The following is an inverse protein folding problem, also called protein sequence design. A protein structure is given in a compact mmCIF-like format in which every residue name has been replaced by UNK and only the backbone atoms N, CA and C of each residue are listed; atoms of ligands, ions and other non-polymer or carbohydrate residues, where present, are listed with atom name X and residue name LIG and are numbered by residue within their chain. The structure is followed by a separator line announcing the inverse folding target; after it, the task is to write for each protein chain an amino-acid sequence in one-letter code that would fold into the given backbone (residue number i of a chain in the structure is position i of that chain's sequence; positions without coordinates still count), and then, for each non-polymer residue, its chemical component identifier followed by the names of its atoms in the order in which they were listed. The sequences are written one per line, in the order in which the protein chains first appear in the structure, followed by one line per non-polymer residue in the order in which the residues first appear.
data_IF_343999775282
#
_entry.id   IF_343999775282
#
_cell.length_a   1.000
_cell.length_b   1.000
_cell.length_c   1.000
_cell.angle_alpha   90.00
_cell.angle_beta   90.00
_cell.angle_gamma   90.00
#
_symmetry.space_group_name_H-M   'P 1'
#
loop_
_entity.id
_entity.type
_entity.pdbx_description
1 polymer ?
#
# COMPACT_ATOMS: atom_id res chain seq x y z
N UNK A 1 34.87 6.83 6.84
CA UNK A 1 33.51 6.75 6.01
C UNK A 1 32.02 6.11 6.31
N UNK A 2 32.85 5.06 7.66
CA UNK A 2 31.21 5.21 8.57
C UNK A 2 30.91 5.97 9.39
N UNK A 3 31.52 6.94 9.45
CA UNK A 3 30.93 8.34 10.62
C UNK A 3 30.10 9.30 10.26
N UNK A 4 29.90 8.65 8.68
CA UNK A 4 28.96 10.27 8.20
C UNK A 4 27.14 9.56 7.91
N UNK A 5 27.27 8.22 7.32
CA UNK A 5 26.04 7.43 6.79
C UNK A 5 25.36 6.50 8.31
N UNK A 6 25.22 6.94 9.35
CA UNK A 6 24.78 5.80 10.17
C UNK A 6 23.18 5.62 9.88
N UNK A 7 22.68 6.70 9.22
CA UNK A 7 20.69 6.62 9.41
C UNK A 7 20.52 6.34 7.85
N UNK A 8 21.53 5.45 6.87
CA UNK A 8 21.58 5.57 5.19
C UNK A 8 22.22 4.45 5.00
N UNK A 9 22.92 3.62 6.08
CA UNK A 9 23.24 2.29 5.43
C UNK A 9 22.57 0.78 6.00
N UNK A 10 21.71 0.19 5.61
CA UNK A 10 20.59 -0.77 5.46
C UNK A 10 21.30 -1.91 5.34
N UNK A 11 22.02 -3.20 5.78
CA UNK A 11 22.33 -4.18 5.42
C UNK A 11 23.76 -4.48 6.10
N UNK A 12 23.86 -4.75 6.62
CA UNK A 12 25.42 -6.47 7.20
C UNK A 12 24.60 -7.33 6.70
N UNK A 13 25.07 -8.19 5.31
CA UNK A 13 24.50 -9.25 5.01
C UNK A 13 22.79 -9.60 4.26
N UNK A 14 23.14 -9.95 3.50
CA UNK A 14 21.78 -10.18 2.63
C UNK A 14 20.41 -9.78 3.08
N UNK A 15 19.87 -8.99 4.06
CA UNK A 15 18.73 -8.46 4.47
C UNK A 15 17.97 -7.75 2.79
N UNK A 16 16.92 -8.08 2.54
CA UNK A 16 16.40 -7.83 1.81
C UNK A 16 15.20 -6.42 2.67
N UNK A 17 14.16 -5.42 2.10
CA UNK A 17 13.54 -4.77 2.62
C UNK A 17 12.24 -5.05 3.17
N UNK A 18 11.77 -6.04 2.18
CA UNK A 18 10.66 -7.20 2.23
C UNK A 18 11.11 -8.01 3.96
N UNK A 19 11.71 -8.14 3.88
CA UNK A 19 12.71 -9.55 5.22
C UNK A 19 12.48 -8.35 6.30
N UNK A 20 13.17 -7.40 6.33
CA UNK A 20 12.83 -6.89 7.23
C UNK A 20 11.67 -6.05 7.96
N UNK A 21 10.59 -5.77 6.91
CA UNK A 21 9.40 -5.66 7.32
C UNK A 21 8.60 -6.89 7.59
N UNK A 22 8.96 -7.77 6.97
CA UNK A 22 8.05 -9.13 7.77
C UNK A 22 8.57 -9.56 9.02
N UNK A 23 9.76 -9.31 8.91
CA UNK A 23 10.34 -9.34 10.68
C UNK A 23 9.97 -8.95 11.59
N UNK A 24 9.54 -7.24 11.49
CA UNK A 24 8.95 -6.04 11.73
C UNK A 24 7.58 -6.65 12.19
N UNK A 25 6.68 -7.08 11.45
CA UNK A 25 5.04 -7.21 11.40
C UNK A 25 5.37 -9.13 12.65
N UNK A 26 5.74 -9.88 12.23
CA UNK A 26 5.86 -10.93 13.28
C UNK A 26 6.07 -10.88 15.00
N UNK A 27 7.34 -9.82 14.86
CA UNK A 27 7.34 -9.21 16.41
C UNK A 27 6.54 -8.83 17.11
N UNK A 28 6.25 -7.71 16.53
CA UNK A 28 4.89 -7.11 16.72
C UNK A 28 3.03 -7.99 17.10
N UNK A 29 3.29 -9.08 15.87
CA UNK A 29 2.12 -9.47 15.77
C UNK A 29 1.02 -9.21 14.83
N UNK A 30 1.62 -7.95 14.07
CA UNK A 30 0.82 -7.49 13.14
C UNK A 30 0.38 -8.16 11.59
N UNK A 31 -0.51 -7.89 11.44
CA UNK A 31 -1.04 -8.34 9.86
C UNK A 31 -1.35 -7.21 8.95
N UNK A 32 -0.65 -7.35 7.74
CA UNK A 32 -1.47 -6.69 6.51
C UNK A 32 -1.83 -6.96 5.21
N UNK A 33 -2.61 -6.33 5.16
CA UNK A 33 -3.28 -5.86 3.60
C UNK A 33 -2.70 -4.77 2.63
N UNK A 34 -2.84 -5.25 1.25
CA UNK A 34 -2.76 -4.39 0.16
C UNK A 34 -3.83 -4.24 -0.54
N UNK A 35 -3.71 -2.56 -1.45
CA UNK A 35 -4.67 -1.95 -2.26
C UNK A 35 -4.14 -1.46 -3.72
N UNK A 36 -3.48 -1.92 -4.63
CA UNK A 36 -2.54 -1.92 -5.61
C UNK A 36 -3.30 -1.17 -6.72
N UNK A 37 -2.83 -0.02 -7.19
CA UNK A 37 -3.46 0.29 -8.98
C UNK A 37 -2.24 0.72 -9.40
N UNK A 38 -1.07 1.29 -9.85
CA UNK A 38 -0.23 1.54 -10.73
C UNK A 38 0.84 0.04 -10.66
N UNK A 39 1.01 -0.10 -9.15
CA UNK A 39 2.49 -1.37 -9.07
C UNK A 39 1.52 -2.25 -9.30
N UNK A 40 0.07 -2.81 -9.89
CA UNK A 40 -0.59 -3.97 -10.37
C UNK A 40 -0.12 -5.45 -9.92
N UNK A 41 0.04 -5.33 -8.41
CA UNK A 41 0.21 -6.58 -7.69
C UNK A 41 1.86 -6.48 -6.93
N UNK A 42 2.46 -5.64 -7.59
CA UNK A 42 4.21 -5.42 -7.35
C UNK A 42 4.31 -5.55 -5.86
N UNK A 43 3.57 -5.22 -4.72
CA UNK A 43 4.38 -4.92 -3.53
C UNK A 43 3.42 -6.02 -3.03
N UNK A 44 2.37 -7.10 -3.53
CA UNK A 44 2.30 -8.21 -2.89
C UNK A 44 3.43 -9.34 -3.57
N UNK A 45 3.80 -9.05 -4.25
CA UNK A 45 4.68 -10.20 -5.30
C UNK A 45 5.98 -10.14 -4.41
N UNK A 46 6.21 -8.79 -3.87
CA UNK A 46 7.82 -8.67 -3.23
C UNK A 46 7.28 -9.16 -1.73
N UNK A 47 6.30 -9.08 -1.07
CA UNK A 47 5.98 -9.74 0.05
C UNK A 47 5.98 -10.69 0.50
N UNK A 48 5.67 -11.79 -0.54
CA UNK A 48 5.34 -13.35 -0.78
C UNK A 48 6.87 -13.50 -0.99
N UNK A 49 7.39 -13.05 -1.60
CA UNK A 49 9.03 -13.65 -2.41
C UNK A 49 9.57 -14.23 -1.09
N UNK A 50 9.26 -13.54 0.39
CA UNK A 50 9.62 -13.57 1.96
C UNK A 50 9.32 -15.29 2.36
N UNK A 51 9.61 -16.06 3.00
CA UNK A 51 9.40 -16.98 3.11
C UNK A 51 8.70 -17.27 4.31
N UNK A 52 7.73 -17.57 4.57
CA UNK A 52 7.29 -17.78 5.92
C UNK A 52 5.98 -15.89 6.02
N UNK A 53 5.76 -15.28 4.62
CA UNK A 53 4.92 -14.07 4.87
C UNK A 53 3.79 -14.60 5.02
N UNK A 54 3.02 -15.36 4.59
CA UNK A 54 1.39 -16.17 5.64
C UNK A 54 1.59 -15.54 6.94
N UNK A 55 2.40 -15.99 7.61
CA UNK A 55 1.74 -15.16 9.12
C UNK A 55 1.56 -14.15 9.04
N UNK A 56 1.94 -13.24 7.99
CA UNK A 56 1.38 -11.14 8.39
C UNK A 56 1.02 -11.25 7.68
N UNK A 57 0.95 -11.31 5.74
CA UNK A 57 0.28 -10.85 4.94
C UNK A 57 -0.85 -11.72 4.41
N UNK A 58 -1.93 -10.88 4.68
CA UNK A 58 -3.07 -11.94 4.58
C UNK A 58 -4.01 -11.79 2.90
N UNK A 59 -3.26 -10.65 2.00
CA UNK A 59 -3.72 -10.79 0.89
C UNK A 59 -3.49 -9.46 0.04
N UNK A 60 -3.75 -9.16 -0.88
CA UNK A 60 -3.86 -8.10 -1.57
C UNK A 60 -5.29 -7.75 -2.58
N UNK A 61 -5.47 -6.72 -3.41
CA UNK A 61 -6.69 -6.65 -3.96
C UNK A 61 -6.03 -5.36 -4.95
N UNK A 62 -5.76 -5.85 -6.44
CA UNK A 62 -5.41 -5.22 -7.55
C UNK A 62 -7.15 -4.23 -7.73
N UNK A 63 -6.65 -2.79 -7.59
CA UNK A 63 -8.03 -1.86 -7.94
C UNK A 63 -7.58 -1.18 -8.98
N UNK A 64 -7.25 -1.21 -10.13
CA UNK A 64 -6.59 -1.15 -11.52
C UNK A 64 -7.66 -0.25 -12.06
N UNK A 65 -8.91 -0.20 -12.11
CA UNK A 65 -9.89 0.78 -12.38
C UNK A 65 -10.47 1.51 -11.16
N UNK A 66 -11.33 2.83 -11.20
CA UNK A 66 -11.96 3.58 -10.20
C UNK A 66 -12.89 2.33 -9.83
N UNK A 67 -13.87 1.94 -10.76
CA UNK A 67 -14.99 1.17 -10.23
C UNK A 67 -14.67 0.32 -9.54
N UNK A 68 -13.39 -0.97 -9.49
CA UNK A 68 -12.49 -1.57 -8.76
C UNK A 68 -12.14 -1.06 -7.14
N UNK A 69 -11.57 0.46 -7.17
CA UNK A 69 -11.60 0.87 -6.25
C UNK A 69 -12.78 1.02 -5.64
N UNK A 70 -14.02 1.40 -6.18
CA UNK A 70 -15.44 1.41 -5.76
C UNK A 70 -15.96 0.58 -4.67
N UNK A 71 -15.62 -0.73 -5.68
CA UNK A 71 -16.02 -1.56 -5.80
C UNK A 71 -15.31 -2.60 -3.87
N UNK A 72 -14.41 -2.23 -3.74
CA UNK A 72 -13.43 -2.38 -2.94
C UNK A 72 -13.84 -1.32 -1.33
N UNK A 73 -14.17 -0.49 -1.57
CA UNK A 73 -14.89 0.53 -0.60
C UNK A 73 -14.17 1.76 -0.50
N UNK A 74 -13.52 2.15 -1.86
CA UNK A 74 -13.33 3.81 -1.79
C UNK A 74 -14.33 4.33 -2.37
N UNK A 75 -14.60 5.43 -1.46
CA UNK A 75 -15.62 6.10 -2.11
C UNK A 75 -15.87 6.83 -2.92
N UNK A 76 -16.35 7.00 -3.85
CA UNK A 76 -16.91 7.64 -5.68
C UNK A 76 -16.53 8.94 -5.22
N UNK A 77 -17.19 9.94 -4.09
CA UNK A 77 -16.95 11.12 -3.79
C UNK A 77 -15.30 11.74 -3.81
N UNK A 78 -14.23 10.97 -3.01
CA UNK A 78 -13.08 10.98 -3.09
C UNK A 78 -12.36 11.47 -4.51
N UNK A 79 -12.55 10.07 -5.46
CA UNK A 79 -11.98 10.17 -6.64
C UNK A 79 -12.83 11.56 -7.56
N UNK A 80 -13.84 11.78 -7.21
CA UNK A 80 -14.19 12.66 -8.11
C UNK A 80 -13.81 13.60 -7.81
N UNK A 81 -13.02 14.51 -6.41
CA UNK A 81 -13.14 15.59 -5.65
C UNK A 81 -11.69 16.04 -6.33
N UNK A 82 -10.78 14.77 -5.72
CA UNK A 82 -9.94 14.57 -5.76
C UNK A 82 -8.71 13.75 -6.72
N UNK A 83 -9.59 13.58 -7.73
CA UNK A 83 -8.59 12.47 -8.86
C UNK A 83 -8.73 11.12 -8.09
N UNK A 84 -8.10 9.94 -9.18
CA UNK A 84 -7.94 8.89 -8.55
C UNK A 84 -5.99 8.77 -7.99
N UNK A 85 -5.83 9.74 -8.57
CA UNK A 85 -4.25 9.64 -8.39
C UNK A 85 -3.94 10.88 -7.38
N UNK A 86 -4.19 10.36 -6.24
CA UNK A 86 -3.96 11.55 -4.71
C UNK A 86 -3.80 10.91 -3.53
N UNK A 87 -4.28 12.15 -2.68
CA UNK A 87 -3.52 11.58 -1.25
C UNK A 87 -4.83 10.64 -1.30
N UNK A 88 -5.83 11.64 -0.58
CA UNK A 88 -7.17 11.06 -0.20
C UNK A 88 -7.52 9.50 -0.72
N UNK A 89 -7.13 9.16 -1.88
CA UNK A 89 -7.56 8.15 -2.50
C UNK A 89 -6.73 7.03 -1.86
N UNK A 90 -5.10 6.96 -1.87
CA UNK A 90 -4.43 6.16 -1.42
C UNK A 90 -4.65 6.10 -0.23
N UNK A 91 -5.05 7.08 0.89
CA UNK A 91 -5.44 6.65 2.25
C UNK A 91 -6.80 5.92 2.47
N UNK A 92 -7.75 6.14 1.41
CA UNK A 92 -8.99 5.00 1.36
C UNK A 92 -8.64 3.95 1.00
N UNK A 93 -7.84 3.73 0.00
CA UNK A 93 -7.02 2.41 -0.62
C UNK A 93 -6.53 1.86 0.65
N UNK A 94 -5.90 2.38 1.39
CA UNK A 94 -5.14 1.44 2.48
C UNK A 94 -6.44 1.12 3.40
N UNK A 95 -7.12 1.90 4.40
CA UNK A 95 -8.29 1.84 5.10
C UNK A 95 -9.34 0.36 4.09
N UNK A 96 -9.55 0.78 3.00
CA UNK A 96 -10.31 -0.15 2.05
C UNK A 96 -9.63 -1.07 2.37
N UNK A 97 -8.28 -1.68 2.10
CA UNK A 97 -7.42 -2.98 2.47
C UNK A 97 -7.93 -3.48 3.08
N UNK A 98 -7.47 -2.75 4.56
CA UNK A 98 -7.18 -3.38 6.46
C UNK A 98 -8.55 -4.16 6.54
N UNK A 99 -9.56 -2.83 6.02
CA UNK A 99 -11.23 -3.34 6.32
C UNK A 99 -11.26 -4.83 5.72
N UNK A 100 -11.33 -4.89 4.23
CA UNK A 100 -11.84 -5.94 3.32
C UNK A 100 -11.18 -6.92 3.79
N UNK A 101 -9.93 -7.21 4.01
CA UNK A 101 -9.10 -8.38 4.54
C UNK A 101 -8.96 -8.86 6.07
N UNK A 102 -9.50 -7.90 6.93
CA UNK A 102 -9.14 -7.99 8.44
C UNK A 102 -7.80 -8.23 9.03
N UNK A 103 -7.41 -6.76 8.43
CA UNK A 103 -5.37 -6.84 8.86
C UNK A 103 -5.77 -5.46 9.70
N UNK A 104 -4.75 -5.54 10.43
CA UNK A 104 -4.14 -4.54 10.92
C UNK A 104 -3.28 -3.22 10.42
N UNK A 105 -3.13 -3.52 9.34
CA UNK A 105 -2.41 -2.49 8.38
C UNK A 105 -2.83 -2.74 7.62
N UNK A 106 -3.30 -1.68 6.48
CA UNK A 106 -3.40 -1.72 5.08
C UNK A 106 -2.76 -0.48 4.34
N UNK A 107 -2.24 -1.35 3.66
CA UNK A 107 -1.59 0.08 2.01
C UNK A 107 -2.31 0.03 0.91
N UNK A 108 -2.25 1.54 0.52
CA UNK A 108 -3.04 2.06 -0.88
C UNK A 108 -1.88 2.32 -1.46
N UNK A 109 -1.75 2.07 -2.60
CA UNK A 109 -0.98 2.67 -3.61
C UNK A 109 -1.83 3.12 -5.16
N UNK A 110 -1.14 4.02 -5.38
CA UNK A 110 -2.47 4.87 -6.54
C UNK A 110 -1.04 5.84 -7.24
N UNK A 111 -0.88 6.08 -8.72
CA UNK A 111 0.42 6.60 -9.45
C UNK A 111 0.32 6.77 -11.04
N UNK A 112 0.76 7.19 -11.79
CA UNK A 112 1.34 7.47 -12.80
C UNK A 112 2.38 6.66 -13.41
N UNK A 113 2.07 5.67 -13.57
CA UNK A 113 3.25 4.89 -14.54
C UNK A 113 3.91 5.31 -15.66
N UNK A 114 3.12 6.16 -16.60
CA UNK A 114 2.99 6.34 -17.80
C UNK A 114 2.54 5.54 -18.53
N UNK A 115 2.46 5.98 -20.09
CA UNK A 115 3.24 6.70 -20.85
C UNK A 115 2.66 7.99 -20.58
N UNK A 116 1.47 8.43 -20.04
CA UNK A 116 0.83 9.23 -20.59
C UNK A 116 0.82 9.95 -19.29
N UNK A 117 0.39 11.32 -18.73
CA UNK A 117 0.03 12.13 -17.59
C UNK A 117 -1.68 11.65 -16.96
N UNK A 118 -1.98 11.62 -16.15
CA UNK A 118 -3.22 11.54 -15.85
C UNK A 118 -3.43 12.26 -14.74
N UNK A 119 -4.95 13.09 -14.78
CA UNK A 119 -5.42 14.35 -14.24
C UNK A 119 -4.05 14.84 -14.13
N UNK A 120 -3.42 15.45 -14.99
CA UNK A 120 -2.46 16.44 -14.84
C UNK A 120 -1.49 16.39 -14.14
N UNK A 121 -1.56 15.21 -13.73
CA UNK A 121 -0.13 14.86 -13.09
C UNK A 121 0.99 14.30 -13.72
N UNK A 122 1.68 14.38 -13.26
CA UNK A 122 3.31 13.80 -14.29
C UNK A 122 3.44 12.46 -14.37
N UNK A 123 4.18 11.77 -15.47
CA UNK A 123 4.90 10.66 -15.27
C UNK A 123 5.87 9.99 -13.68
N UNK A 124 5.40 9.22 -12.95
CA UNK A 124 6.16 8.98 -12.04
C UNK A 124 5.94 9.36 -10.29
N UNK A 125 4.76 9.96 -10.91
CA UNK A 125 3.59 10.67 -9.66
C UNK A 125 3.17 9.12 -9.00
N UNK A 126 3.07 9.05 -7.67
CA UNK A 126 2.62 8.21 -6.65
C UNK A 126 2.25 8.32 -5.67
N UNK A 127 1.18 7.87 -5.22
CA UNK A 127 0.67 8.03 -3.45
C UNK A 127 0.87 7.07 -2.61
N UNK A 128 1.26 7.09 -1.67
CA UNK A 128 1.10 6.07 -1.14
C UNK A 128 0.50 6.32 0.44
N UNK A 129 -0.34 5.38 0.61
CA UNK A 129 -1.24 5.59 1.83
C UNK A 129 -1.38 4.23 2.80
N UNK A 130 -1.05 4.87 4.00
CA UNK A 130 -0.39 3.81 5.20
C UNK A 130 -1.22 3.84 6.42
N UNK A 131 -2.31 3.09 6.83
CA UNK A 131 -3.30 3.05 7.97
C UNK A 131 -2.32 2.33 8.80
N UNK A 132 -2.92 2.41 10.11
CA UNK A 132 -2.50 1.60 11.43
C UNK A 132 -3.69 1.23 12.13
N UNK A 133 -4.79 1.25 11.01
CA UNK A 133 -6.29 1.62 11.92
C UNK A 133 -6.89 2.55 12.70
N UNK A 134 -5.63 3.12 13.58
CA UNK A 134 -6.14 4.08 14.61
C UNK A 134 -6.01 5.43 13.85
N UNK A 135 -4.50 5.72 13.01
CA UNK A 135 -4.15 6.88 12.22
C UNK A 135 -3.50 6.23 10.46
N UNK A 136 -4.25 7.47 9.60
CA UNK A 136 -3.89 6.63 8.36
C UNK A 136 -3.07 8.50 7.90
N UNK A 137 -2.46 7.61 6.92
CA UNK A 137 -1.03 9.00 6.61
C UNK A 137 -0.81 8.48 4.80
N UNK A 138 -0.78 9.41 4.52
CA UNK A 138 0.02 8.78 2.84
C UNK A 138 0.97 10.18 2.97
N UNK A 139 2.35 9.40 1.54
CA UNK A 139 3.24 10.59 1.47
C UNK A 139 3.19 10.56 -0.52
N UNK A 140 3.43 11.38 -0.81
CA UNK A 140 3.48 11.64 -2.27
C UNK A 140 5.60 11.80 -2.76
N UNK A 141 5.29 10.53 -3.65
CA UNK A 141 6.59 10.55 -4.48
C UNK A 141 6.61 10.76 -5.57
N UNK A 142 7.64 11.36 -6.76
CA UNK A 142 7.84 11.63 -8.30
C UNK A 142 9.17 10.48 -8.58
N UNK A 143 8.78 10.06 -9.14
CA UNK A 143 10.21 8.86 -9.38
C UNK A 143 10.48 8.79 -10.85
N UNK A 144 11.83 9.61 -11.30
CA UNK A 144 12.03 9.71 -12.53
C UNK A 144 12.75 8.69 -12.81
N UNK A 145 11.36 7.85 -13.82
CA UNK A 145 12.62 6.27 -14.30
C UNK A 145 11.29 5.99 -15.41
N UNK A 146 11.36 4.78 -16.27
CA UNK A 146 10.26 3.99 -16.93
C UNK A 146 9.39 3.63 -15.83
N UNK A 147 8.02 3.15 -16.72
CA UNK A 147 7.08 2.49 -16.20
C UNK A 147 7.00 0.98 -15.02
N UNK A 148 8.32 0.51 -15.79
CA UNK A 148 8.10 -0.94 -14.57
C UNK A 148 9.40 -0.44 -13.54
N UNK A 149 10.06 0.71 -13.45
CA UNK A 149 10.76 0.95 -12.45
C UNK A 149 10.13 1.80 -11.65
N UNK A 150 9.03 2.59 -11.77
CA UNK A 150 8.33 3.38 -11.23
C UNK A 150 7.48 2.09 -10.49
N UNK A 151 6.56 1.32 -10.86
CA UNK A 151 6.30 0.41 -9.95
C UNK A 151 7.13 -0.28 -9.06
N UNK A 152 8.08 -1.04 -9.28
CA UNK A 152 9.17 -1.49 -8.60
C UNK A 152 9.63 -0.57 -7.09
N UNK A 153 9.99 0.85 -7.72
CA UNK A 153 10.23 1.95 -6.56
C UNK A 153 9.06 2.09 -5.93
N UNK A 154 7.80 1.95 -6.36
CA UNK A 154 6.66 2.72 -5.81
C UNK A 154 6.08 1.45 -4.80
N UNK A 155 6.76 0.54 -4.86
CA UNK A 155 6.26 -1.04 -3.78
C UNK A 155 7.67 -0.83 -2.72
N UNK A 156 8.95 -0.75 -3.37
CA UNK A 156 9.85 -0.71 -2.38
C UNK A 156 9.83 0.61 -1.63
N UNK A 157 9.14 1.29 -2.09
CA UNK A 157 9.02 2.60 -1.63
C UNK A 157 8.02 3.16 -0.51
N UNK A 158 7.02 1.87 -0.43
CA UNK A 158 5.39 1.42 0.64
C UNK A 158 6.25 0.65 1.67
N UNK A 159 7.21 -0.24 1.15
CA UNK A 159 7.85 -1.07 2.80
C UNK A 159 8.67 -0.16 3.26
N UNK A 160 10.06 0.82 3.00
CA UNK A 160 10.54 2.13 3.43
C UNK A 160 9.00 2.37 4.27
N UNK A 161 8.03 3.49 3.73
CA UNK A 161 7.25 3.75 5.00
C UNK A 161 6.70 3.18 5.79
N UNK A 162 6.36 1.52 5.51
CA UNK A 162 5.61 1.17 6.68
C UNK A 162 6.86 0.74 7.70
N UNK A 163 8.09 0.44 7.17
CA UNK A 163 9.04 0.05 8.19
C UNK A 163 9.18 1.83 9.01
N UNK A 164 9.56 2.43 8.73
CA UNK A 164 9.40 3.48 9.52
C UNK A 164 7.92 3.88 10.32
N UNK A 165 6.92 3.99 9.87
CA UNK A 165 5.42 3.65 10.77
C UNK A 165 5.91 2.14 11.67
N UNK A 166 6.69 1.15 11.92
CA UNK A 166 6.50 -0.14 12.72
C UNK A 166 7.92 0.32 13.80
N UNK A 167 8.52 1.35 13.14
CA UNK A 167 9.29 1.72 14.06
C UNK A 167 8.81 2.98 15.44
N UNK A 168 7.87 3.32 14.52
CA UNK A 168 7.14 4.70 16.15
C UNK A 168 6.60 3.84 16.62
N UNK A 169 6.38 3.97 17.54
CA UNK A 169 5.59 3.20 19.24
C UNK A 169 4.09 3.90 18.67
N UNK A 170 3.71 3.13 19.65
CA UNK A 170 2.04 2.99 19.67
C UNK A 170 1.30 2.25 18.87
N UNK A 171 0.31 1.17 19.48
CA UNK A 171 -0.68 0.48 18.55
C UNK A 171 -1.86 -0.05 19.53
N UNK A 172 -3.32 0.24 19.05
CA UNK A 172 -3.88 -0.57 19.91
C UNK A 172 -5.05 -0.97 18.44
N UNK A 173 -5.45 -2.42 18.96
CA UNK A 173 -6.03 -3.60 18.31
C UNK A 173 -7.56 -2.55 17.93
N UNK A 174 -8.05 -2.67 16.20
CA UNK A 174 -9.70 -2.19 16.01
C UNK A 174 -10.56 -3.33 15.33
N UNK A 175 -11.23 -3.49 16.55
CA UNK A 175 -12.98 -4.14 16.55
C UNK A 175 -12.94 -4.48 14.83
N UNK A 176 -13.11 -5.68 14.54
CA UNK A 176 -13.45 -6.07 13.20
C UNK A 176 -14.84 -5.35 12.47
N UNK A 177 -14.67 -4.92 11.53
CA UNK A 177 -15.68 -3.82 10.38
C UNK A 177 -16.29 -4.87 9.67
N UNK A 178 -17.56 -4.66 9.20
CA UNK A 178 -18.17 -5.50 7.98
C UNK A 178 -17.44 -6.08 6.92
N UNK A 179 -17.74 -7.26 6.24
CA UNK A 179 -16.75 -7.56 5.41
C UNK A 179 -16.59 -6.83 3.74
N UNK A 180 -15.72 -6.55 3.52
CA UNK A 180 -15.39 -6.51 1.74
C UNK A 180 -16.71 -5.83 1.11
N UNK A 181 -17.67 -4.58 1.25
CA UNK A 181 -18.53 -4.22 0.27
C UNK A 181 -18.55 -5.28 -1.18
N UNK A 182 -19.39 -5.90 -1.41
CA UNK A 182 -19.33 -6.61 -2.67
C UNK A 182 -19.80 -5.82 -3.83
N UNK A 183 -19.51 -5.83 -5.21
CA UNK A 183 -19.44 -5.65 -6.59
C UNK A 183 -21.31 -5.51 -6.52
N UNK A 184 -21.54 -3.98 -6.49
CA UNK A 184 -23.22 -4.44 -6.86
C UNK A 184 -23.98 -4.84 -7.76
N UNK A 185 -23.40 -5.27 -8.88
CA UNK A 185 -23.62 -5.88 -10.33
C UNK A 185 -23.79 -7.22 -9.87
N UNK A 186 -23.32 -7.85 -9.12
CA UNK A 186 -23.12 -9.32 -8.46
C UNK A 186 -24.52 -9.45 -8.06
N UNK A 187 -25.28 -8.56 -7.27
CA UNK A 187 -26.20 -8.86 -6.86
C UNK A 187 -28.00 -9.01 -7.79
N UNK A 188 -27.61 -8.39 -9.48
CA UNK A 188 -28.59 -8.53 -10.34
C UNK A 188 -28.73 -9.28 -11.33
N UNK A 189 -28.69 -10.76 -10.93
CA UNK A 189 -28.05 -12.26 -11.54
C UNK A 189 -29.08 -13.39 -10.74
N UNK A 190 -30.48 -12.98 -10.35
CA UNK A 190 -30.94 -14.36 -9.83
C UNK A 190 -32.63 -13.99 -9.87
#
# INVERSE_FOLDING_TARGET
MRSIIGDLVWGTDDETMEKVVGDLLQEKGLTLATMESCTGGRLADLLTDVPGSSRYFKGGLVAYSNEMKVAFGVAPELITQHGAVSSPVAEAMAVAASRCLGTDIGIGITGVAGPEEIEGKPIGTVYIGITDGTRTRSTRTIFPQHRQRIKLYAATGALSELRRLLREAHYSPIDPNPPCPGNPRSQQSM
#
